data_IF_345510858183
#
_entry.id   IF_345510858183
#
_cell.length_a   1.000
_cell.length_b   1.000
_cell.length_c   1.000
_cell.angle_alpha   90.00
_cell.angle_beta   90.00
_cell.angle_gamma   90.00
#
_symmetry.space_group_name_H-M   'P 1'
#
loop_
_entity.id
_entity.type
_entity.pdbx_description
1 polymer ?
#
# COMPACT_ATOMS: atom_id res chain seq x y z
N UNK A 1 2.66 -16.45 12.94
CA UNK A 1 2.80 -17.97 12.14
C UNK A 1 3.77 -18.38 11.98
N UNK A 2 3.72 -19.67 12.61
CA UNK A 2 5.21 -20.67 12.56
C UNK A 2 5.10 -21.77 11.60
N UNK A 3 4.95 -21.72 10.21
CA UNK A 3 5.12 -22.80 9.61
C UNK A 3 6.41 -23.17 9.14
N UNK A 4 6.49 -24.34 8.77
CA UNK A 4 7.52 -24.75 8.03
C UNK A 4 7.70 -24.74 6.72
N UNK A 5 8.57 -23.66 5.81
CA UNK A 5 8.18 -23.38 4.28
C UNK A 5 8.42 -24.68 3.45
N UNK A 6 9.37 -25.62 3.83
CA UNK A 6 9.69 -26.58 3.39
C UNK A 6 8.74 -27.68 2.94
N UNK A 7 7.94 -28.49 3.55
CA UNK A 7 6.77 -28.80 3.08
C UNK A 7 6.15 -28.60 1.79
N UNK A 8 5.37 -27.02 2.31
CA UNK A 8 4.99 -25.98 1.71
C UNK A 8 5.39 -25.92 0.26
N UNK A 9 6.65 -25.92 -0.32
CA UNK A 9 7.60 -26.07 -1.21
C UNK A 9 7.35 -26.74 -1.54
N UNK A 10 7.77 -28.24 -1.26
CA UNK A 10 7.93 -29.79 -2.02
C UNK A 10 6.42 -29.57 -2.49
N UNK A 11 4.81 -29.04 -2.16
CA UNK A 11 3.54 -29.18 -2.43
C UNK A 11 3.74 -28.26 -4.22
N UNK A 12 4.56 -27.35 -3.91
CA UNK A 12 4.44 -26.18 -5.26
C UNK A 12 5.73 -26.57 -6.00
N UNK A 13 6.05 -27.71 -6.18
CA UNK A 13 7.54 -28.63 -7.06
C UNK A 13 8.64 -27.70 -6.87
N UNK A 14 9.16 -27.10 -5.29
CA UNK A 14 10.38 -27.10 -5.53
C UNK A 14 10.71 -27.64 -4.42
N UNK A 15 10.67 -28.83 -4.26
CA UNK A 15 11.48 -30.07 -3.65
C UNK A 15 13.12 -30.13 -2.96
N UNK A 16 14.11 -29.04 -3.84
CA UNK A 16 15.18 -28.82 -3.25
C UNK A 16 15.87 -27.43 -3.48
N UNK A 17 15.47 -25.93 -2.69
CA UNK A 17 15.68 -24.85 -3.14
C UNK A 17 17.11 -25.06 -2.39
N UNK A 18 18.29 -24.44 -3.28
CA UNK A 18 19.55 -24.17 -2.78
C UNK A 18 19.09 -23.41 -1.40
N UNK A 19 18.66 -22.20 -1.13
CA UNK A 19 18.63 -21.93 0.18
C UNK A 19 17.17 -21.22 0.53
N UNK A 20 16.60 -21.03 2.14
CA UNK A 20 15.55 -20.59 2.43
C UNK A 20 15.40 -19.45 3.66
N UNK A 21 15.03 -18.43 3.44
CA UNK A 21 15.57 -17.51 4.39
C UNK A 21 14.44 -16.48 4.47
N UNK A 22 13.89 -16.62 5.87
CA UNK A 22 13.00 -15.56 6.70
C UNK A 22 13.11 -14.57 6.46
N UNK A 23 12.48 -13.84 5.19
CA UNK A 23 12.69 -12.25 4.98
C UNK A 23 12.39 -11.35 6.59
N UNK A 24 12.93 -10.16 6.90
CA UNK A 24 12.36 -9.55 8.01
C UNK A 24 10.86 -8.30 7.56
N UNK A 25 10.18 -8.36 7.34
CA UNK A 25 9.47 -7.00 7.00
C UNK A 25 7.83 -7.80 6.89
N UNK A 26 7.00 -7.32 7.49
CA UNK A 26 5.35 -7.94 7.34
C UNK A 26 4.83 -7.74 8.63
N UNK A 27 3.83 -7.19 9.12
CA UNK A 27 3.64 -7.52 10.71
C UNK A 27 2.46 -8.34 10.75
N UNK A 28 1.97 -9.07 9.42
CA UNK A 28 1.07 -10.02 9.29
C UNK A 28 0.93 -10.82 8.35
N UNK A 29 2.32 -11.13 8.18
CA UNK A 29 2.51 -12.60 7.00
C UNK A 29 4.20 -13.08 7.63
N UNK A 30 3.88 -14.19 7.46
CA UNK A 30 5.24 -14.80 7.07
C UNK A 30 5.87 -15.02 5.81
N UNK A 31 6.92 -14.32 5.52
CA UNK A 31 7.53 -14.02 4.31
C UNK A 31 9.09 -14.91 4.45
N UNK A 32 8.87 -16.21 3.31
CA UNK A 32 10.15 -16.30 3.09
C UNK A 32 10.67 -15.96 1.75
N UNK A 33 12.27 -15.75 1.65
CA UNK A 33 13.27 -15.52 0.07
C UNK A 33 13.33 -17.17 0.08
N UNK A 34 13.44 -17.34 -1.14
CA UNK A 34 13.49 -18.65 -1.44
C UNK A 34 14.20 -19.09 -3.06
N UNK A 35 15.55 -19.23 -2.46
CA UNK A 35 16.46 -19.87 -3.94
C UNK A 35 16.29 -20.79 -4.47
N UNK A 36 16.67 -20.98 -5.45
CA UNK A 36 16.77 -22.01 -6.48
C UNK A 36 17.54 -21.22 -7.65
N UNK A 37 18.46 -22.38 -8.46
CA UNK A 37 19.64 -22.34 -9.02
C UNK A 37 19.63 -21.34 -9.86
N UNK A 38 18.48 -20.91 -10.23
CA UNK A 38 18.72 -19.47 -11.04
C UNK A 38 17.69 -18.54 -10.72
N UNK A 39 16.65 -18.73 -10.29
CA UNK A 39 15.75 -18.14 -9.46
C UNK A 39 15.51 -17.52 -7.75
N UNK A 40 14.68 -16.81 -7.75
CA UNK A 40 14.23 -16.19 -6.14
C UNK A 40 12.91 -15.95 -6.18
N UNK A 41 12.49 -16.64 -5.03
CA UNK A 41 10.98 -16.39 -5.03
C UNK A 41 10.16 -16.08 -3.70
N UNK A 42 9.69 -15.23 -3.47
CA UNK A 42 8.97 -14.82 -2.12
C UNK A 42 7.95 -15.94 -2.10
N UNK A 43 8.06 -16.95 -0.96
CA UNK A 43 6.93 -17.27 -0.37
C UNK A 43 6.20 -16.76 0.77
N UNK A 44 4.70 -16.67 0.96
CA UNK A 44 4.35 -15.23 1.64
C UNK A 44 3.44 -16.23 2.31
N UNK A 45 3.18 -16.65 3.51
CA UNK A 45 1.79 -17.81 4.04
C UNK A 45 0.95 -15.85 5.20
N UNK A 46 0.02 -16.09 5.18
CA UNK A 46 -0.60 -15.13 5.94
C UNK A 46 -1.67 -15.91 6.47
N UNK A 47 -2.07 -14.83 7.70
CA UNK A 47 -3.51 -16.19 8.43
C UNK A 47 -4.54 -16.76 8.27
N UNK A 48 -5.04 -17.17 8.72
CA UNK A 48 -6.41 -18.19 8.06
C UNK A 48 -7.31 -16.83 7.85
N UNK A 49 -7.53 -16.10 8.48
CA UNK A 49 -8.97 -14.95 8.81
C UNK A 49 -8.42 -14.12 7.29
N UNK A 50 -7.36 -13.74 6.75
CA UNK A 50 -6.69 -13.31 5.80
C UNK A 50 -7.03 -13.99 4.26
N UNK A 51 -8.51 -15.01 4.20
CA UNK A 51 -8.61 -16.06 2.65
C UNK A 51 -8.88 -15.45 2.08
N UNK A 52 -10.01 -14.44 2.67
CA UNK A 52 -10.80 -13.83 1.13
C UNK A 52 -10.09 -12.36 0.74
N UNK A 53 -8.94 -11.88 1.43
CA UNK A 53 -8.15 -10.73 0.95
C UNK A 53 -7.19 -11.40 0.29
N UNK A 54 -6.66 -12.56 0.68
CA UNK A 54 -5.19 -12.84 0.05
C UNK A 54 -5.94 -13.06 -1.75
N UNK A 55 -7.21 -13.82 -1.78
CA UNK A 55 -8.09 -13.66 -3.57
C UNK A 55 -7.92 -12.52 -3.74
N UNK A 56 -8.54 -11.44 -3.63
CA UNK A 56 -8.62 -10.17 -3.89
C UNK A 56 -6.89 -9.65 -4.30
N UNK A 57 -6.30 -9.77 -3.36
CA UNK A 57 -4.46 -9.25 -3.72
C UNK A 57 -3.93 -10.08 -4.79
N UNK A 58 -4.64 -11.30 -5.34
CA UNK A 58 -3.81 -11.93 -6.45
C UNK A 58 -4.63 -11.30 -7.47
N UNK A 59 -6.01 -11.34 -7.52
CA UNK A 59 -6.32 -10.38 -8.94
C UNK A 59 -5.79 -8.92 -8.89
N UNK A 60 -5.60 -8.06 -7.66
CA UNK A 60 -5.28 -6.82 -7.73
C UNK A 60 -3.74 -7.13 -8.47
N UNK A 61 -2.89 -8.33 -7.93
CA UNK A 61 -1.56 -8.32 -8.73
C UNK A 61 -1.36 -8.46 -10.36
N UNK A 62 -2.61 -9.39 -10.73
CA UNK A 62 -2.64 -10.08 -11.63
C UNK A 62 -3.08 -8.66 -12.95
N UNK A 63 -4.12 -7.94 -12.43
CA UNK A 63 -4.90 -6.46 -13.42
C UNK A 63 -3.59 -5.59 -13.46
N UNK A 64 -2.95 -5.54 -12.00
CA UNK A 64 -1.59 -3.86 -12.25
C UNK A 64 -1.16 -4.74 -13.12
N UNK A 65 -0.42 -6.11 -13.23
CA UNK A 65 0.75 -6.58 -13.94
C UNK A 65 0.14 -6.58 -15.70
N UNK A 66 -1.07 -6.99 -15.55
CA UNK A 66 -1.88 -6.98 -16.95
C UNK A 66 -1.49 -5.59 -17.95
N UNK A 67 -1.84 -4.55 -16.69
CA UNK A 67 -1.66 -3.00 -16.88
C UNK A 67 -0.23 -2.21 -17.02
N UNK A 68 0.96 -3.19 -17.24
CA UNK A 68 2.43 -2.47 -17.28
C UNK A 68 2.46 -2.55 -16.08
N UNK A 69 2.03 -2.81 -14.81
CA UNK A 69 2.71 -2.01 -13.42
C UNK A 69 3.66 -3.51 -12.85
N UNK A 70 4.75 -2.83 -12.44
CA UNK A 70 5.59 -3.71 -12.22
C UNK A 70 5.50 -4.43 -11.00
N UNK A 71 4.97 -5.52 -11.36
CA UNK A 71 4.30 -6.44 -10.13
C UNK A 71 4.89 -7.92 -9.85
N UNK A 72 5.11 -8.26 -8.50
CA UNK A 72 5.73 -9.62 -8.90
C UNK A 72 4.79 -10.81 -9.15
N UNK A 73 5.44 -11.41 -10.45
CA UNK A 73 4.37 -12.60 -11.04
C UNK A 73 4.25 -13.83 -10.13
N UNK A 74 2.83 -13.94 -9.71
CA UNK A 74 2.51 -14.94 -8.99
C UNK A 74 2.16 -15.99 -9.18
N UNK A 75 2.95 -16.96 -8.86
CA UNK A 75 2.88 -18.59 -9.77
C UNK A 75 1.85 -19.44 -8.90
N UNK A 76 1.41 -18.97 -7.52
CA UNK A 76 0.71 -20.17 -7.40
C UNK A 76 -0.23 -18.96 -5.93
N UNK A 77 -1.28 -19.58 -5.73
CA UNK A 77 -2.17 -19.48 -4.27
C UNK A 77 -3.00 -20.33 -3.91
N UNK A 78 -2.28 -21.37 -3.14
CA UNK A 78 -2.77 -22.09 -2.02
C UNK A 78 -3.10 -22.17 -0.60
N UNK A 79 -3.72 -23.13 -0.31
CA UNK A 79 -4.56 -23.27 0.97
C UNK A 79 -3.31 -24.10 1.61
N UNK A 80 -2.49 -24.14 3.17
CA UNK A 80 -1.86 -25.13 3.28
C UNK A 80 -1.98 -25.00 5.48
N UNK A 81 -2.83 -25.72 5.83
CA UNK A 81 -3.00 -26.17 7.00
C UNK A 81 -4.23 -24.78 7.24
N UNK A 82 -4.87 -24.06 6.55
CA UNK A 82 -6.08 -23.37 6.80
C UNK A 82 -5.29 -22.46 6.30
N UNK A 83 -4.05 -21.99 6.16
CA UNK A 83 -3.18 -20.60 5.80
C UNK A 83 -3.43 -20.48 4.21
N UNK A 84 -3.57 -19.18 3.66
CA UNK A 84 -3.78 -18.89 2.25
C UNK A 84 -2.00 -18.42 2.40
N UNK A 85 -1.43 -19.38 1.40
CA UNK A 85 -0.01 -18.99 0.59
C UNK A 85 0.36 -18.47 -0.55
N UNK A 86 0.98 -17.81 -0.59
CA UNK A 86 1.47 -17.31 -2.07
C UNK A 86 2.66 -17.47 -2.66
N UNK A 87 3.26 -17.71 -3.46
CA UNK A 87 4.33 -17.87 -4.36
C UNK A 87 4.50 -17.27 -5.34
N UNK A 88 5.46 -16.21 -5.44
CA UNK A 88 5.37 -15.07 -6.57
C UNK A 88 7.46 -14.78 -6.77
N UNK A 89 7.84 -14.46 -7.25
CA UNK A 89 8.65 -13.67 -8.09
C UNK A 89 9.55 -13.25 -6.79
N UNK A 90 10.48 -13.05 -6.68
CA UNK A 90 10.98 -12.23 -5.58
C UNK A 90 12.20 -11.24 -6.64
N UNK A 91 11.44 -10.18 -5.96
CA UNK A 91 11.62 -8.96 -7.29
C UNK A 91 13.00 -7.99 -6.80
N UNK A 92 13.58 -7.71 -7.45
CA UNK A 92 14.97 -7.24 -7.55
C UNK A 92 14.80 -5.71 -6.59
N UNK A 93 15.76 -4.97 -6.48
CA UNK A 93 16.04 -3.61 -5.90
C UNK A 93 15.50 -3.38 -4.32
N UNK A 94 15.94 -2.47 -3.62
CA UNK A 94 15.41 -2.13 -2.18
C UNK A 94 14.06 -1.11 -2.36
N UNK A 95 13.46 -1.31 -1.18
CA UNK A 95 12.50 0.01 -0.86
C UNK A 95 12.93 1.18 -1.32
N UNK A 96 12.99 2.21 -2.27
CA UNK A 96 12.42 3.30 -2.59
C UNK A 96 12.80 3.92 -1.36
N UNK A 97 11.95 3.67 -0.01
CA UNK A 97 12.61 4.56 1.15
C UNK A 97 14.34 4.78 1.34
N UNK A 98 14.97 3.21 1.10
CA UNK A 98 16.38 3.42 1.68
C UNK A 98 17.33 4.34 0.66
N UNK A 99 16.89 4.47 -0.70
CA UNK A 99 17.27 5.21 -1.75
C UNK A 99 16.94 6.58 -2.11
N UNK A 100 16.06 7.01 -1.19
CA UNK A 100 15.85 8.50 -1.03
C UNK A 100 16.47 8.87 0.11
N UNK A 101 17.21 8.25 0.89
CA UNK A 101 18.10 8.36 1.65
C UNK A 101 19.48 8.70 1.76
N UNK A 102 20.01 8.31 0.51
CA UNK A 102 21.02 8.10 0.34
C UNK A 102 21.10 8.82 -0.75
N UNK A 103 20.43 9.31 -1.52
CA UNK A 103 20.52 10.34 -2.77
C UNK A 103 19.45 11.67 -2.97
N UNK A 104 20.15 12.32 -3.63
CA UNK A 104 18.93 13.50 -4.15
C UNK A 104 17.29 13.23 -4.46
N UNK A 105 16.69 12.50 -3.91
CA UNK A 105 15.26 12.15 -4.05
C UNK A 105 13.98 12.39 -5.21
N UNK A 106 14.82 13.30 -5.98
CA UNK A 106 13.90 14.13 -7.04
C UNK A 106 13.20 13.11 -8.39
N UNK A 107 14.32 12.52 -8.67
CA UNK A 107 13.52 11.80 -10.06
C UNK A 107 12.75 10.11 -9.64
N UNK A 108 13.78 9.13 -8.84
CA UNK A 108 12.76 8.72 -7.91
C UNK A 108 11.35 8.84 -7.39
N UNK A 109 11.37 9.67 -6.77
CA UNK A 109 10.37 10.40 -6.04
C UNK A 109 9.26 10.80 -7.46
N UNK A 110 9.68 11.49 -8.15
CA UNK A 110 8.60 11.82 -9.77
C UNK A 110 8.45 10.57 -10.44
N UNK A 111 9.29 9.74 -10.73
CA UNK A 111 8.91 8.16 -11.49
C UNK A 111 7.37 7.30 -9.80
N UNK A 112 7.86 7.55 -9.01
CA UNK A 112 7.12 6.96 -8.06
C UNK A 112 5.53 7.63 -7.89
N UNK A 113 5.76 8.91 -8.23
CA UNK A 113 4.42 9.33 -8.79
C UNK A 113 3.51 9.23 -10.19
N UNK A 114 4.61 8.70 -11.25
CA UNK A 114 4.10 8.57 -12.41
C UNK A 114 3.12 6.90 -12.32
N UNK A 115 4.11 6.04 -11.48
CA UNK A 115 3.49 4.86 -11.60
C UNK A 115 2.41 4.97 -10.74
N UNK A 116 2.02 5.65 -9.66
CA UNK A 116 0.60 5.70 -8.95
C UNK A 116 -0.37 5.71 -10.02
N UNK A 117 0.03 6.73 -10.94
CA UNK A 117 -0.85 7.49 -12.24
C UNK A 117 -0.95 6.15 -12.76
N UNK A 118 0.05 5.23 -13.34
CA UNK A 118 -0.51 4.14 -13.93
C UNK A 118 -1.20 3.17 -13.41
N UNK A 119 -0.84 2.93 -12.05
CA UNK A 119 -1.89 2.10 -11.11
C UNK A 119 -3.16 2.26 -11.66
N UNK A 120 -3.78 3.91 -10.87
CA UNK A 120 -4.68 4.36 -11.49
C UNK A 120 -5.51 4.43 -13.08
N UNK A 121 -4.42 4.04 -13.90
CA UNK A 121 -5.36 3.60 -15.25
C UNK A 121 -5.82 2.00 -15.51
N UNK A 122 -5.21 1.37 -14.77
CA UNK A 122 -5.80 0.18 -14.64
C UNK A 122 -7.62 0.15 -14.27
N UNK A 123 -8.28 -0.48 -14.76
CA UNK A 123 -9.84 -1.02 -14.09
C UNK A 123 -9.74 -1.99 -13.50
N UNK A 124 -10.29 -1.99 -12.31
CA UNK A 124 -10.61 -2.87 -11.19
C UNK A 124 -11.03 -3.95 -11.62
N UNK A 125 -10.57 -4.97 -11.47
CA UNK A 125 -11.43 -6.12 -11.78
C UNK A 125 -12.35 -6.67 -10.78
N UNK A 126 -13.19 -7.19 -11.21
CA UNK A 126 -14.68 -7.36 -10.93
C UNK A 126 -14.60 -8.05 -9.88
N UNK A 127 -14.33 -8.74 -8.80
CA UNK A 127 -13.77 -9.32 -7.93
C UNK A 127 -13.40 -8.15 -6.48
N UNK A 128 -12.61 -7.40 -6.92
CA UNK A 128 -12.52 -5.75 -6.22
C UNK A 128 -13.70 -5.12 -6.57
N UNK A 129 -14.16 -5.13 -7.07
CA UNK A 129 -16.15 -3.83 -7.71
C UNK A 129 -16.89 -4.89 -7.04
N UNK A 130 -16.85 -5.80 -6.33
CA UNK A 130 -18.02 -6.69 -5.87
C UNK A 130 -17.64 -6.84 -4.69
N UNK A 131 -16.57 -6.75 -4.19
CA UNK A 131 -16.25 -6.56 -2.55
C UNK A 131 -16.97 -6.11 -1.74
N UNK A 132 -17.91 -6.71 -1.11
CA UNK A 132 -18.54 -6.04 0.27
C UNK A 132 -17.91 -4.77 1.21
N UNK A 133 -16.58 -4.87 1.10
CA UNK A 133 -15.78 -3.65 1.93
C UNK A 133 -15.32 -2.89 1.03
N UNK A 134 -15.93 -2.05 0.58
CA UNK A 134 -14.84 -1.45 -0.30
C UNK A 134 -13.85 -0.87 0.66
N UNK A 135 -12.96 0.50 -0.18
CA UNK A 135 -12.17 1.95 0.52
C UNK A 135 -13.22 2.51 1.56
N UNK A 136 -14.38 3.18 1.04
CA UNK A 136 -15.22 3.89 2.03
C UNK A 136 -15.62 3.29 3.11
N UNK A 137 -15.17 2.08 3.08
CA UNK A 137 -15.95 1.53 5.02
C UNK A 137 -14.65 1.56 5.57
N UNK A 138 -13.45 1.32 5.21
CA UNK A 138 -12.68 2.35 6.75
C UNK A 138 -12.58 2.94 7.47
N UNK A 139 -13.55 3.92 6.99
CA UNK A 139 -14.27 4.85 7.97
C UNK A 139 -14.68 4.12 9.55
N UNK A 140 -14.99 3.20 9.28
CA UNK A 140 -15.95 2.47 10.37
C UNK A 140 -17.53 3.55 10.25
N UNK A 141 -18.28 3.32 11.64
CA UNK A 141 -19.27 4.05 11.86
C UNK A 141 -19.12 5.34 12.85
N UNK A 142 -17.93 6.25 12.46
CA UNK A 142 -17.50 7.07 13.31
C UNK A 142 -18.03 8.89 12.44
N UNK A 143 -18.07 8.65 11.38
CA UNK A 143 -18.23 9.50 9.92
C UNK A 143 -19.36 9.46 9.21
N UNK A 144 -20.84 8.64 9.47
CA UNK A 144 -21.68 8.79 8.47
C UNK A 144 -21.93 9.83 7.72
N UNK A 145 -21.80 10.93 7.56
CA UNK A 145 -22.38 12.13 6.84
C UNK A 145 -21.22 12.12 5.91
N UNK A 146 -19.53 11.99 5.84
CA UNK A 146 -18.84 11.69 5.23
C UNK A 146 -18.26 10.55 4.25
N UNK A 147 -19.17 9.38 5.09
CA UNK A 147 -19.33 8.26 3.80
C UNK A 147 -20.27 8.22 2.85
N UNK A 148 -21.82 9.25 3.36
CA UNK A 148 -22.61 8.98 2.72
C UNK A 148 -22.17 10.19 1.14
N UNK A 149 -21.72 11.04 1.86
CA UNK A 149 -21.10 12.44 0.79
C UNK A 149 -20.19 11.79 -0.28
N UNK A 150 -19.30 10.45 -0.13
CA UNK A 150 -18.20 10.05 -0.62
C UNK A 150 -19.05 8.42 -1.40
N UNK A 151 -20.28 8.14 -0.95
CA UNK A 151 -21.06 7.18 -1.72
C UNK A 151 -21.91 8.25 -2.88
N UNK A 152 -21.84 9.25 -2.47
CA UNK A 152 -23.05 9.70 -3.73
C UNK A 152 -22.03 10.78 -5.02
N UNK A 153 -21.26 10.47 -4.39
CA UNK A 153 -19.94 10.68 -6.03
C UNK A 153 -19.92 9.85 -6.79
N UNK A 154 -19.71 10.01 -7.89
CA UNK A 154 -19.98 9.46 -9.30
C UNK A 154 -18.95 8.04 -8.91
N UNK A 155 -19.12 6.62 -9.33
CA UNK A 155 -18.46 5.55 -9.01
C UNK A 155 -17.44 5.69 -10.21
N UNK A 156 -15.95 5.81 -9.60
CA UNK A 156 -14.53 5.16 -10.41
C UNK A 156 -14.42 3.42 -10.05
N UNK A 157 -14.41 3.06 -11.15
CA UNK A 157 -13.74 1.34 -10.32
C UNK A 157 -12.44 1.47 -11.19
N UNK A 158 -11.52 2.04 -10.28
CA UNK A 158 -10.67 1.75 -10.96
C UNK A 158 -9.41 0.83 -9.72
N UNK A 159 -8.18 0.42 -10.21
CA UNK A 159 -7.42 -0.45 -8.91
C UNK A 159 -6.72 1.11 -8.54
N UNK A 160 -6.87 1.14 -7.22
CA UNK A 160 -6.18 1.58 -5.74
C UNK A 160 -5.18 0.70 -5.44
N UNK A 161 -4.44 1.17 -4.93
CA UNK A 161 -3.45 0.31 -3.83
C UNK A 161 -4.36 0.83 -2.68
N UNK A 162 -4.10 1.46 -1.87
CA UNK A 162 -4.65 2.26 -0.31
C UNK A 162 -3.37 2.46 0.38
N UNK A 163 -1.99 1.64 0.31
CA UNK A 163 -1.10 1.52 0.86
C UNK A 163 0.39 1.85 0.29
N UNK A 164 -0.13 2.80 -1.04
CA UNK A 164 1.35 2.84 -1.71
C UNK A 164 2.32 4.33 -1.13
N UNK A 165 3.20 3.72 -0.76
CA UNK A 165 4.27 4.35 0.03
C UNK A 165 5.45 3.53 0.13
N UNK A 166 6.69 4.54 0.18
CA UNK A 166 7.96 4.40 -0.28
C UNK A 166 8.86 3.18 0.63
N UNK A 167 7.52 2.18 1.00
CA UNK A 167 8.49 1.04 1.55
C UNK A 167 7.81 -0.17 0.62
N UNK A 168 6.62 0.01 0.15
CA UNK A 168 5.92 -0.53 -0.37
C UNK A 168 6.29 -0.38 -2.07
N UNK A 169 7.23 0.52 -2.35
CA UNK A 169 7.92 0.49 -3.98
C UNK A 169 9.41 0.43 -4.04
N UNK A 170 9.74 -0.72 -5.05
CA UNK A 170 11.18 -1.29 -4.71
C UNK A 170 11.84 -0.10 -6.38
N UNK A 171 13.32 0.01 -6.15
CA UNK A 171 14.09 0.71 -6.80
C UNK A 171 15.29 -0.11 -6.81
N UNK A 172 15.43 -0.13 -8.47
CA UNK A 172 16.67 -0.61 -8.62
C UNK A 172 17.54 0.35 -9.68
N UNK A 173 18.81 0.75 -9.14
CA UNK A 173 19.69 1.72 -9.92
C UNK A 173 18.45 2.94 -9.96
N UNK A 174 18.40 3.55 -11.47
CA UNK A 174 17.53 4.80 -11.41
C UNK A 174 16.00 4.57 -11.54
N UNK A 175 15.53 3.56 -11.89
CA UNK A 175 14.13 3.07 -11.77
C UNK A 175 13.62 1.89 -10.91
N UNK A 176 12.10 2.28 -10.61
CA UNK A 176 11.25 1.58 -9.90
C UNK A 176 11.17 0.11 -10.60
N UNK A 177 11.64 -0.76 -9.74
CA UNK A 177 11.40 -1.95 -10.49
C UNK A 177 10.75 -3.22 -9.90
N UNK A 178 9.65 -2.27 -8.95
CA UNK A 178 8.30 -3.10 -8.53
C UNK A 178 7.38 -2.28 -7.31
N UNK A 179 6.10 -2.57 -7.64
CA UNK A 179 5.11 -2.24 -6.48
C UNK A 179 4.75 -3.18 -5.88
N UNK A 180 4.73 -3.34 -4.60
CA UNK A 180 4.18 -4.63 -3.82
C UNK A 180 3.37 -4.33 -2.51
N UNK A 181 2.91 -5.31 -1.91
CA UNK A 181 2.11 -5.51 -1.25
C UNK A 181 0.70 -4.86 -1.36
N UNK A 182 0.21 -5.82 -2.42
CA UNK A 182 -1.42 -5.66 -2.70
C UNK A 182 -2.72 -5.81 -1.92
N UNK A 183 -2.36 -6.05 -0.46
CA UNK A 183 -3.32 -6.32 0.36
C UNK A 183 -4.54 -5.54 1.04
N UNK A 184 -4.14 -4.28 0.69
CA UNK A 184 -5.34 -3.32 0.56
C UNK A 184 -5.86 -2.62 -0.42
N UNK A 185 -5.46 -3.38 -1.56
CA UNK A 185 -6.33 -3.40 -3.40
C UNK A 185 -7.31 -2.70 -3.29
N UNK A 186 -8.25 -1.64 -4.10
CA UNK A 186 -9.37 -2.35 -3.88
C UNK A 186 -9.76 -1.50 -5.40
N UNK A 187 -10.99 -1.66 -5.30
CA UNK A 187 -11.47 -0.73 -6.56
C UNK A 187 -12.45 0.77 -6.08
N UNK A 188 -11.84 1.54 -6.80
CA UNK A 188 -11.91 2.65 -6.04
C UNK A 188 -12.10 4.03 -7.15
N UNK A 189 -12.41 5.14 -6.76
CA UNK A 189 -11.92 6.60 -6.88
C UNK A 189 -10.30 6.95 -6.65
N UNK A 190 -9.76 6.75 -8.29
CA UNK A 190 -7.56 7.29 -7.75
C UNK A 190 -7.84 8.36 -6.61
N UNK A 191 -8.40 9.16 -6.37
CA UNK A 191 -8.16 10.23 -5.06
C UNK A 191 -8.47 9.99 -3.96
N UNK A 192 -8.89 8.98 -3.23
CA UNK A 192 -9.07 7.91 -2.44
C UNK A 192 -7.23 7.50 -2.06
N UNK A 193 -6.91 7.00 -2.65
CA UNK A 193 -5.49 6.37 -2.53
C UNK A 193 -4.68 7.49 -3.05
N UNK A 194 -4.80 8.59 -3.43
CA UNK A 194 -3.50 9.72 -3.30
C UNK A 194 -4.37 10.13 -2.01
N UNK A 195 -4.89 10.56 -1.73
CA UNK A 195 -5.04 11.09 -0.21
C UNK A 195 -4.26 10.11 0.71
N UNK A 196 -4.85 9.06 0.84
CA UNK A 196 -4.03 7.74 1.70
C UNK A 196 -2.39 8.19 1.47
N UNK A 197 -1.83 8.22 0.31
CA UNK A 197 -0.27 8.35 -0.09
C UNK A 197 0.19 9.83 0.49
N UNK A 198 -0.56 10.47 0.65
CA UNK A 198 -0.43 12.01 0.55
C UNK A 198 -0.12 11.97 2.71
N UNK A 199 -1.52 11.20 3.08
CA UNK A 199 -1.64 11.29 4.65
C UNK A 199 -0.05 10.48 5.21
N UNK A 200 0.43 9.18 4.42
CA UNK A 200 1.23 8.48 5.22
C UNK A 200 2.21 9.25 4.81
N UNK A 201 3.20 10.30 3.71
CA UNK A 201 3.98 10.38 3.73
C UNK A 201 4.08 11.81 4.52
N UNK A 202 2.72 12.68 4.45
CA UNK A 202 3.19 13.40 5.42
C UNK A 202 2.73 13.74 7.23
N UNK A 203 2.09 12.50 7.49
CA UNK A 203 1.06 12.71 8.29
C UNK A 203 1.72 11.39 9.72
N UNK A 204 2.37 10.20 8.72
CA UNK A 204 2.63 9.37 9.89
C UNK A 204 4.21 9.41 9.83
N UNK A 205 3.91 9.25 11.99
CA UNK A 205 5.29 9.20 12.35
C UNK A 205 6.14 8.07 11.89
N UNK A 206 7.46 9.05 11.75
CA UNK A 206 8.37 8.17 11.05
C UNK A 206 9.88 8.17 12.14
N UNK A 207 9.81 9.05 13.20
CA UNK A 207 10.47 9.24 14.40
C UNK A 207 9.40 9.65 15.85
N UNK A 208 10.02 9.38 16.86
CA UNK A 208 9.90 9.97 18.01
C UNK A 208 9.25 11.72 17.88
N UNK A 209 8.48 12.33 18.20
CA UNK A 209 8.47 13.77 18.42
C UNK A 209 9.40 14.54 19.60
N UNK A 210 9.99 15.47 18.71
CA UNK A 210 9.60 16.50 16.92
C UNK A 210 10.50 15.58 16.51
N UNK A 211 9.84 15.38 15.31
CA UNK A 211 10.54 15.32 14.02
C UNK A 211 11.48 16.02 13.37
N UNK A 212 13.01 15.28 13.42
CA UNK A 212 13.98 16.28 12.26
C UNK A 212 13.84 17.30 11.72
N UNK A 213 14.34 18.54 11.70
CA UNK A 213 14.50 19.26 10.45
C UNK A 213 14.37 18.43 9.37
N UNK A 214 15.63 18.20 8.94
CA UNK A 214 16.09 17.13 7.80
C UNK A 214 15.26 16.39 7.50
N UNK A 215 14.33 15.18 8.00
CA UNK A 215 13.14 14.77 7.85
C UNK A 215 11.68 15.19 7.20
N UNK A 216 11.64 16.16 8.27
CA UNK A 216 10.63 17.16 7.44
C UNK A 216 10.50 17.67 6.05
N UNK A 217 12.20 18.14 6.04
CA UNK A 217 12.22 18.48 4.61
C UNK A 217 12.41 17.74 3.36
N UNK A 218 13.36 16.58 3.39
CA UNK A 218 12.57 15.38 3.17
C UNK A 218 11.54 14.86 2.91
N UNK A 219 10.52 14.62 3.19
CA UNK A 219 9.23 14.44 3.41
C UNK A 219 8.52 15.25 2.51
N UNK A 220 8.20 16.76 2.86
CA UNK A 220 8.39 17.73 2.10
C UNK A 220 8.95 17.38 0.10
N UNK A 221 9.76 17.40 0.15
CA UNK A 221 10.68 17.27 -1.14
C UNK A 221 9.80 16.06 -2.25
N UNK A 222 9.99 15.06 -1.05
CA UNK A 222 9.52 13.41 -1.84
C UNK A 222 7.70 13.62 -2.17
N UNK A 223 6.81 14.63 -1.09
CA UNK A 223 5.76 14.64 -1.34
C UNK A 223 5.26 15.79 -2.32
N UNK A 224 6.03 16.12 -2.87
CA UNK A 224 6.31 17.42 -4.03
C UNK A 224 6.19 16.86 -5.40
N UNK A 225 7.96 15.87 -5.49
CA UNK A 225 8.08 14.91 -6.74
C UNK A 225 7.07 13.92 -6.94
N UNK A 226 6.39 13.73 -6.23
CA UNK A 226 5.42 12.24 -6.08
C UNK A 226 4.55 13.42 -7.00
N UNK A 227 3.65 14.42 -6.29
CA UNK A 227 2.50 14.97 -6.06
C UNK A 227 2.90 15.42 -8.03
N UNK A 228 3.76 15.83 -8.29
CA UNK A 228 4.20 16.32 -9.99
C UNK A 228 4.41 15.35 -10.45
N UNK A 229 4.92 14.22 -10.47
CA UNK A 229 5.10 13.06 -11.14
C UNK A 229 4.24 12.11 -11.32
N UNK A 230 2.79 12.33 -10.69
CA UNK A 230 1.53 12.16 -10.53
C UNK A 230 0.83 12.78 -11.72
N UNK A 231 0.64 13.97 -11.27
CA UNK A 231 0.20 15.12 -12.32
C UNK A 231 0.38 15.07 -13.54
N UNK A 232 1.80 15.05 -14.08
CA UNK A 232 2.03 14.77 -15.36
C UNK A 232 2.25 13.56 -15.90
N UNK A 233 1.20 12.71 -15.53
CA UNK A 233 0.58 11.17 -16.18
C UNK A 233 -0.98 11.60 -16.08
N UNK A 234 -1.71 12.15 -15.10
CA UNK A 234 -2.87 12.10 -14.48
C UNK A 234 -3.61 13.15 -14.78
N UNK A 235 -3.23 14.46 -14.95
CA UNK A 235 -3.52 15.83 -14.53
C UNK A 235 -3.77 16.00 -13.21
N UNK A 236 -4.52 16.91 -12.99
CA UNK A 236 -4.63 17.28 -11.66
C UNK A 236 -6.18 16.72 -11.59
N UNK A 237 -6.04 15.85 -9.49
CA UNK A 237 -7.05 15.16 -9.97
C UNK A 237 -8.55 15.77 -9.22
N UNK A 238 -8.61 17.36 -9.13
CA UNK A 238 -9.48 18.01 -8.67
C UNK A 238 -9.61 18.34 -7.13
N UNK A 239 -11.04 18.57 -6.41
CA UNK A 239 -11.26 18.48 -5.41
C UNK A 239 -10.93 17.51 -4.59
N UNK A 240 -9.82 17.08 -4.07
CA UNK A 240 -9.24 16.79 -2.90
C UNK A 240 -10.16 16.68 -1.35
N UNK A 241 -10.61 17.45 -1.06
CA UNK A 241 -11.29 17.81 0.52
C UNK A 241 -11.92 16.78 1.04
N UNK A 242 -13.00 16.18 0.40
CA UNK A 242 -13.82 14.66 0.88
C UNK A 242 -12.82 13.37 0.78
N UNK A 243 -11.34 13.49 0.08
CA UNK A 243 -10.78 12.10 0.18
C UNK A 243 -9.85 12.29 1.27
N UNK A 244 -8.76 13.89 1.23
CA UNK A 244 -8.11 14.00 2.61
C UNK A 244 -9.12 13.51 4.04
N UNK A 245 -10.38 14.55 4.07
CA UNK A 245 -10.99 14.19 5.17
C UNK A 245 -10.90 12.79 5.60
N UNK A 246 -11.57 11.37 4.68
CA UNK A 246 -11.52 9.93 4.68
C UNK A 246 -10.28 9.93 5.05
N UNK A 247 -9.00 10.14 4.51
CA UNK A 247 -7.49 9.60 4.58
C UNK A 247 -6.83 9.68 5.99
N UNK A 248 -7.64 11.25 6.90
CA UNK A 248 -6.93 11.27 7.69
C UNK A 248 -8.13 10.58 8.81
N UNK A 249 -9.20 10.12 8.74
CA UNK A 249 -9.98 9.20 9.42
C UNK A 249 -10.31 7.40 9.50
N UNK A 250 -9.54 7.20 8.28
CA UNK A 250 -9.24 5.84 7.91
C UNK A 250 -7.83 5.64 8.68
N UNK A 251 -6.84 6.55 8.55
CA UNK A 251 -5.63 6.16 8.97
C UNK A 251 -5.64 6.60 11.05
N UNK A 252 -6.47 7.15 11.52
CA UNK A 252 -6.86 7.26 13.00
C UNK A 252 -7.26 5.65 13.52
N UNK A 253 -8.38 5.22 12.72
CA UNK A 253 -8.45 3.60 12.88
C UNK A 253 -7.58 2.96 12.46
N UNK A 254 -7.03 2.85 11.83
CA UNK A 254 -5.55 2.08 11.59
C UNK A 254 -4.64 2.32 12.54
N UNK A 255 -4.45 3.16 13.25
CA UNK A 255 -3.37 3.75 13.77
C UNK A 255 -3.54 3.50 15.57
N UNK A 256 -4.87 3.73 15.82
CA UNK A 256 -4.98 3.85 17.15
C UNK A 256 -5.21 2.72 18.32
N UNK A 257 -4.95 1.17 17.66
CA UNK A 257 -4.99 0.12 18.31
C UNK A 257 -3.36 -0.10 18.16
N UNK A 258 -2.43 0.54 17.54
CA UNK A 258 -1.19 0.44 17.53
C UNK A 258 -0.64 1.62 18.51
N UNK A 259 -1.39 2.30 19.66
CA UNK A 259 -0.81 3.60 20.35
C UNK A 259 -0.01 2.71 21.61
N UNK A 260 0.89 3.88 21.80
CA UNK A 260 1.70 3.20 22.55
C UNK A 260 2.62 2.08 22.32
N UNK A 261 2.71 1.51 20.76
CA UNK A 261 3.44 0.82 20.09
C UNK A 261 4.66 1.63 19.18
N UNK A 262 5.44 1.47 18.62
CA UNK A 262 6.41 2.14 17.71
C UNK A 262 6.72 3.73 18.01
N UNK A 263 6.25 4.70 17.58
CA UNK A 263 6.31 6.10 17.45
C UNK A 263 4.55 6.62 17.35
N UNK A 264 3.77 5.88 17.84
CA UNK A 264 2.26 6.53 17.65
C UNK A 264 2.14 6.79 19.13
N UNK A 265 1.52 8.09 19.11
CA UNK A 265 0.90 8.21 20.36
C UNK A 265 -0.48 9.39 20.25
N UNK A 266 -1.15 9.45 21.70
CA UNK A 266 -2.34 9.71 21.43
C UNK A 266 -2.29 11.82 20.82
N UNK A 267 -1.19 12.68 21.41
CA UNK A 267 -0.72 13.46 20.47
C UNK A 267 -0.70 13.09 19.07
N UNK A 268 -0.21 12.48 18.44
CA UNK A 268 -0.09 11.94 16.87
C UNK A 268 -1.99 11.76 16.28
N UNK A 269 -2.60 11.08 17.10
CA UNK A 269 -4.30 10.77 16.71
C UNK A 269 -4.92 12.09 16.97
N UNK A 270 -4.82 12.89 18.12
CA UNK A 270 -4.83 14.57 18.00
C UNK A 270 -4.71 15.22 16.93
N UNK A 271 -3.21 15.13 16.42
CA UNK A 271 -2.67 15.95 15.41
C UNK A 271 -3.62 15.28 13.83
N UNK A 272 -4.01 13.84 13.48
CA UNK A 272 -4.47 13.51 12.73
C UNK A 272 -6.42 13.90 12.56
N UNK A 273 -6.85 13.82 13.78
CA UNK A 273 -8.21 14.58 14.25
C UNK A 273 -8.41 15.36 13.61
N UNK A 274 -7.40 16.81 13.53
CA UNK A 274 -7.43 18.50 13.74
C UNK A 274 -7.07 18.30 12.04
N UNK A 275 -6.17 17.29 11.30
CA UNK A 275 -6.10 17.39 9.48
C UNK A 275 -7.24 16.96 9.58
N UNK A 276 -8.08 15.93 9.61
CA UNK A 276 -9.47 15.26 9.36
C UNK A 276 -10.17 16.37 9.14
N UNK A 277 -10.74 16.59 10.55
CA UNK A 277 -11.71 17.51 10.24
C UNK A 277 -11.81 18.80 10.07
N UNK A 278 -10.58 19.50 9.63
CA UNK A 278 -10.31 20.68 8.56
C UNK A 278 -10.55 20.32 7.39
N UNK A 279 -10.52 19.13 6.94
CA UNK A 279 -11.06 19.04 5.25
C UNK A 279 -11.82 18.37 5.23
N UNK A 280 -12.56 17.76 6.00
CA UNK A 280 -14.74 17.68 6.62
C UNK A 280 -15.05 18.52 6.40
N UNK A 281 -14.63 19.71 6.99
CA UNK A 281 -15.42 21.42 6.81
C UNK A 281 -15.27 21.79 6.01
N UNK A 282 -13.78 21.87 4.50
CA UNK A 282 -13.76 22.25 3.87
C UNK A 282 -14.50 21.72 2.88
N UNK A 283 -14.67 20.62 2.95
CA UNK A 283 -15.57 19.74 2.12
C UNK A 283 -17.10 20.47 2.23
N UNK A 284 -17.92 20.97 3.32
CA UNK A 284 -19.25 21.56 3.89
C UNK A 284 -19.34 20.24 4.78
N UNK A 285 -18.86 19.39 5.20
CA UNK A 285 -19.58 18.80 6.19
C UNK A 285 -19.02 19.11 7.65
N UNK A 286 -19.92 19.87 8.74
CA UNK A 286 -19.33 19.99 10.16
C UNK A 286 -19.87 18.80 11.22
#
# INVERSE_FOLDING_TARGET
>A
VTLDPLPILAQLGIAAPARVERAHGGLDAAIWRVETGQKAYALRAMRPEQRPIAALEAEAMRAARAGGVPTPPLHALIEWEGHPVMLMDWMPGVPLMRRVQDEPAGALCFQFGQMQARIHAVPAPPELVHFPCGWIEWLGDDEPALQERLRALPRRDRLIHLDYHPLNVLAEGDHISAVIDWTNARAGDPRADLARTYAILRLEPMTPDPEPPALRALRRAMTSAWWRGYTSVAGHPGDMSLFFSWAGFAMINDLLPRVGKFHYTHEHMARLRRWATRWKRRAGLD
#
